data_IF_435403496024
#
_entry.id   IF_435403496024
#
_cell.length_a   1.000
_cell.length_b   1.000
_cell.length_c   1.000
_cell.angle_alpha   90.00
_cell.angle_beta   90.00
_cell.angle_gamma   90.00
#
_symmetry.space_group_name_H-M   'P 1'
#
loop_
_entity.id
_entity.type
_entity.pdbx_description
1 polymer ?
#
# COMPACT_ATOMS: atom_id res chain seq x y z
N UNK A 1 -7.50 11.63 -29.79
CA UNK A 1 -7.91 11.39 -27.76
C UNK A 1 -7.47 10.14 -27.37
N UNK A 2 -6.49 9.88 -26.46
CA UNK A 2 -6.35 8.68 -25.85
C UNK A 2 -7.45 8.55 -25.15
N UNK A 3 -8.38 7.46 -25.66
CA UNK A 3 -9.17 7.04 -24.50
C UNK A 3 -8.91 6.11 -23.28
N UNK A 4 -9.32 7.27 -22.21
CA UNK A 4 -8.71 6.34 -20.68
C UNK A 4 -9.21 5.45 -20.24
N UNK A 5 -8.75 3.85 -20.22
CA UNK A 5 -9.28 2.65 -19.95
C UNK A 5 -9.78 2.88 -18.62
N UNK A 6 -11.20 2.08 -18.37
CA UNK A 6 -11.44 1.63 -17.21
C UNK A 6 -10.88 1.80 -15.66
N UNK A 7 -9.70 0.74 -15.97
CA UNK A 7 -8.93 0.25 -15.20
C UNK A 7 -7.79 1.90 -14.96
N UNK A 8 -7.27 2.36 -15.67
CA UNK A 8 -6.20 3.25 -15.54
C UNK A 8 -7.46 4.56 -14.99
N UNK A 9 -8.60 4.83 -15.20
CA UNK A 9 -9.60 5.46 -14.56
C UNK A 9 -9.76 5.06 -12.94
N UNK A 10 -9.86 4.17 -12.68
CA UNK A 10 -10.24 3.53 -11.40
C UNK A 10 -8.91 3.39 -10.22
N UNK A 11 -7.30 3.14 -11.07
CA UNK A 11 -6.34 3.34 -10.44
C UNK A 11 -6.02 4.64 -9.84
N UNK A 12 -6.77 5.75 -10.93
CA UNK A 12 -6.03 7.17 -10.61
C UNK A 12 -6.92 7.65 -9.25
N UNK A 13 -8.21 7.01 -9.29
CA UNK A 13 -8.78 7.37 -7.68
C UNK A 13 -8.47 6.12 -6.68
N UNK A 14 -7.62 5.83 -6.67
CA UNK A 14 -7.01 4.61 -5.51
C UNK A 14 -6.30 5.62 -4.85
N UNK A 15 -6.18 6.03 -3.24
CA UNK A 15 -5.08 6.40 -2.46
C UNK A 15 -4.21 5.93 -2.38
N UNK A 16 -2.99 6.08 -2.88
CA UNK A 16 -1.46 5.58 -2.72
C UNK A 16 -1.10 5.24 -1.51
N UNK A 17 -1.75 5.72 -0.11
CA UNK A 17 -1.64 5.11 0.44
C UNK A 17 -3.10 5.02 1.85
N UNK A 18 -3.20 4.27 2.90
CA UNK A 18 -4.15 4.67 3.57
C UNK A 18 -3.85 3.56 4.44
N UNK A 19 -3.69 4.14 6.11
CA UNK A 19 -3.37 3.83 6.70
C UNK A 19 -3.92 4.30 8.11
N UNK A 20 -3.49 3.83 9.46
CA UNK A 20 -4.18 3.56 10.89
C UNK A 20 -3.47 5.14 11.17
N UNK A 21 -4.12 6.48 11.70
CA UNK A 21 -3.85 7.28 12.19
C UNK A 21 -2.90 7.53 13.31
N UNK A 22 -2.74 6.20 13.71
CA UNK A 22 -1.98 6.27 15.04
C UNK A 22 -1.53 4.83 15.60
N UNK A 23 -0.48 4.81 16.03
CA UNK A 23 0.27 3.17 16.49
C UNK A 23 1.25 2.62 15.75
N UNK A 24 1.03 1.39 16.09
CA UNK A 24 2.12 0.36 15.44
C UNK A 24 1.15 -1.00 15.00
N UNK A 25 1.65 -1.24 13.75
CA UNK A 25 0.58 -1.83 12.68
C UNK A 25 1.23 -2.57 11.65
N UNK A 26 0.99 -3.72 11.58
CA UNK A 26 1.38 -4.48 10.00
C UNK A 26 0.72 -3.81 8.67
N UNK A 27 1.71 -3.57 7.74
CA UNK A 27 1.16 -2.60 6.86
C UNK A 27 1.77 -3.80 5.34
N UNK A 28 0.76 -4.04 4.37
CA UNK A 28 1.54 -4.51 2.85
C UNK A 28 1.42 -3.44 2.11
N UNK A 29 2.42 -3.55 0.90
CA UNK A 29 2.66 -3.26 0.05
C UNK A 29 2.10 -3.57 -1.29
N UNK A 30 1.35 -3.28 -2.09
CA UNK A 30 0.38 -4.32 -2.96
C UNK A 30 0.56 -3.07 -4.96
N UNK A 31 0.77 -4.35 -5.55
CA UNK A 31 0.56 -4.04 -7.34
C UNK A 31 -0.36 -4.14 -7.41
N UNK A 32 -1.64 -2.81 -7.69
CA UNK A 32 -2.28 -2.99 -8.66
C UNK A 32 -2.54 -2.74 -10.24
N UNK A 33 -2.98 -3.78 -10.88
CA UNK A 33 -2.69 -4.16 -12.42
C UNK A 33 -3.63 -3.90 -13.31
N UNK A 34 -3.82 -3.78 -14.07
CA UNK A 34 -4.94 -3.40 -15.23
C UNK A 34 -5.11 -5.00 -16.05
N UNK A 35 -6.64 -5.17 -16.01
CA UNK A 35 -7.00 -6.55 -16.56
C UNK A 35 -7.40 -6.02 -17.86
N UNK A 36 -7.66 -5.30 -18.62
CA UNK A 36 -8.19 -5.03 -19.83
C UNK A 36 -6.87 -5.18 -21.35
N UNK A 37 -7.08 -5.06 -21.86
CA UNK A 37 -6.49 -5.99 -22.92
C UNK A 37 -5.81 -4.71 -23.79
N UNK A 38 -4.65 -5.15 -23.37
CA UNK A 38 -3.77 -4.26 -23.97
C UNK A 38 -3.37 -2.74 -23.31
N UNK A 39 -3.63 -3.09 -21.92
CA UNK A 39 -3.46 -1.42 -20.71
C UNK A 39 -2.22 -2.69 -19.85
N UNK A 40 -0.90 -1.80 -20.11
CA UNK A 40 -0.19 -2.72 -19.07
C UNK A 40 0.33 -1.79 -17.75
N UNK A 41 -0.87 -0.93 -17.25
CA UNK A 41 -0.63 0.27 -16.77
C UNK A 41 -0.72 -0.39 -15.01
N UNK A 42 0.41 -0.24 -14.04
CA UNK A 42 0.24 -0.67 -12.76
C UNK A 42 0.63 0.79 -11.94
N UNK A 43 -0.05 0.24 -10.57
CA UNK A 43 -0.21 1.53 -9.60
C UNK A 43 0.46 0.37 -8.25
N UNK A 44 1.47 0.81 -7.60
CA UNK A 44 1.47 0.05 -5.98
C UNK A 44 1.05 1.43 -4.46
N UNK A 45 0.30 0.51 -4.26
CA UNK A 45 -0.46 1.61 -2.87
C UNK A 45 -0.26 0.73 -1.82
N UNK A 46 -0.06 1.56 -1.00
CA UNK A 46 0.21 1.27 1.11
C UNK A 46 -1.21 1.00 1.29
N UNK A 47 -1.64 -0.03 2.45
CA UNK A 47 -2.61 -0.66 3.42
C UNK A 47 -1.47 -0.38 4.69
N UNK A 48 -1.97 -0.04 5.63
CA UNK A 48 -1.67 -0.51 6.81
C UNK A 48 -2.41 -0.06 8.20
N UNK A 49 -3.22 -1.43 8.77
CA UNK A 49 -4.17 -1.18 9.88
C UNK A 49 -4.24 -2.07 11.22
N UNK A 50 -4.41 -1.08 12.17
CA UNK A 50 -4.14 -1.88 13.81
C UNK A 50 -4.80 -3.45 13.70
N UNK A 51 -6.16 -3.33 13.19
CA UNK A 51 -7.07 -4.41 13.11
C UNK A 51 -6.46 -5.71 12.56
N UNK A 52 -5.66 -5.58 11.68
CA UNK A 52 -5.20 -6.75 10.76
C UNK A 52 -4.18 -7.43 11.85
N UNK A 53 -4.63 -8.89 12.25
CA UNK A 53 -3.65 -9.41 13.18
C UNK A 53 -2.34 -10.11 11.86
N UNK A 54 -2.71 -10.11 10.75
CA UNK A 54 -1.79 -10.82 9.86
C UNK A 54 -2.12 -9.88 8.58
N UNK A 55 -0.48 -9.76 7.81
CA UNK A 55 -0.52 -9.14 6.47
C UNK A 55 -1.63 -9.64 5.46
N UNK A 56 -1.82 -10.69 5.37
CA UNK A 56 -2.87 -11.55 4.62
C UNK A 56 -4.18 -10.82 4.24
N UNK A 57 -4.69 -10.95 6.35
CA UNK A 57 -6.20 -9.82 6.34
C UNK A 57 -5.59 -8.61 5.33
N UNK A 58 -5.02 -7.94 5.49
CA UNK A 58 -4.89 -6.71 4.91
C UNK A 58 -5.15 -6.87 3.16
N UNK A 59 -4.26 -7.81 2.59
CA UNK A 59 -4.37 -8.18 1.40
C UNK A 59 -5.30 -8.42 0.63
N UNK A 60 -5.95 -9.49 1.82
CA UNK A 60 -7.31 -10.20 0.72
C UNK A 60 -8.77 -9.35 1.16
N UNK A 61 -8.69 -8.41 2.13
CA UNK A 61 -9.42 -7.47 2.11
C UNK A 61 -9.68 -6.20 1.21
N UNK A 62 -8.33 -6.25 0.53
CA UNK A 62 -7.94 -4.80 -0.35
C UNK A 62 -8.09 -5.21 -1.43
N UNK A 63 -7.35 -6.36 -2.08
CA UNK A 63 -8.06 -7.34 -3.40
C UNK A 63 -9.33 -7.04 -3.05
N UNK A 64 -10.21 -8.25 -2.74
CA UNK A 64 -11.36 -8.50 -2.84
C UNK A 64 -12.37 -7.05 -2.95
N UNK A 65 -12.10 -5.83 -2.31
CA UNK A 65 -12.91 -4.61 -2.68
C UNK A 65 -11.94 -4.23 -4.23
N UNK A 66 -10.69 -4.06 -4.98
CA UNK A 66 -10.61 -3.53 -5.74
C UNK A 66 -10.60 -4.62 -7.31
N UNK A 67 -10.74 -5.66 -6.55
CA UNK A 67 -11.21 -6.62 -7.77
C UNK A 67 -12.61 -7.07 -8.06
N UNK A 68 -13.12 -6.45 -7.58
CA UNK A 68 -15.09 -7.10 -7.16
C UNK A 68 -15.26 -7.01 -8.67
N UNK A 69 -14.88 -5.48 -9.83
CA UNK A 69 -15.55 -4.88 -10.55
C UNK A 69 -14.62 -5.91 -12.03
N UNK A 70 -13.58 -6.40 -11.55
CA UNK A 70 -13.30 -7.39 -12.76
C UNK A 70 -11.84 -6.88 -14.00
N UNK A 71 -11.77 -5.16 -13.50
CA UNK A 71 -11.02 -4.29 -14.39
C UNK A 71 -9.82 -4.75 -13.64
N UNK A 72 -8.94 -4.75 -12.51
CA UNK A 72 -8.02 -4.82 -11.62
C UNK A 72 -7.58 -6.07 -11.21
N UNK A 73 -6.48 -6.17 -11.17
CA UNK A 73 -5.66 -7.41 -10.31
C UNK A 73 -4.91 -6.83 -9.29
N UNK A 74 -4.42 -7.22 -8.14
CA UNK A 74 -3.82 -7.31 -7.04
C UNK A 74 -2.55 -8.11 -6.33
N UNK A 75 -1.63 -7.66 -6.64
CA UNK A 75 -0.41 -8.73 -6.42
C UNK A 75 0.14 -8.03 -5.36
N UNK A 76 0.76 -8.61 -3.59
CA UNK A 76 0.83 -8.50 -2.60
C UNK A 76 2.65 -8.34 -2.75
N UNK A 77 2.94 -7.54 -2.97
CA UNK A 77 4.45 -7.37 -3.33
C UNK A 77 5.78 -7.33 -2.07
N UNK A 78 5.16 -7.66 -0.96
CA UNK A 78 5.81 -7.75 0.75
C UNK A 78 4.97 -6.91 1.53
N UNK A 79 5.57 -6.81 2.60
CA UNK A 79 4.89 -6.10 3.87
C UNK A 79 6.22 -5.67 4.93
N UNK A 80 5.48 -5.29 6.00
CA UNK A 80 6.32 -5.15 6.85
C UNK A 80 5.20 -4.43 8.47
N UNK A 81 6.09 -3.56 9.03
CA UNK A 81 5.30 -2.50 9.83
C UNK A 81 5.26 -0.90 9.90
N UNK A 82 4.30 -0.49 10.06
CA UNK A 82 4.59 1.00 10.31
C UNK A 82 4.42 1.55 12.03
N UNK A 83 5.12 2.24 12.03
CA UNK A 83 5.06 3.05 13.56
C UNK A 83 4.79 4.75 13.14
N UNK A 84 2.99 4.68 13.50
CA UNK A 84 2.86 5.94 13.25
C UNK A 84 2.48 7.10 14.32
N UNK A 85 3.21 7.97 14.64
CA UNK A 85 3.10 9.18 15.63
C UNK A 85 2.52 10.37 15.22
N UNK A 86 0.98 10.75 15.44
CA UNK A 86 0.66 11.76 14.72
C UNK A 86 0.69 12.89 15.49
N UNK A 87 0.85 13.04 16.75
CA UNK A 87 1.77 14.33 17.46
C UNK A 87 3.24 14.54 17.23
N UNK A 88 3.53 13.88 17.20
CA UNK A 88 5.13 14.24 16.66
C UNK A 88 5.43 14.31 14.94
N UNK A 89 4.19 14.06 14.69
CA UNK A 89 4.72 13.83 12.68
C UNK A 89 5.25 13.15 12.02
N UNK A 90 5.39 11.82 12.78
CA UNK A 90 6.65 11.20 12.47
C UNK A 90 6.06 9.82 12.07
N UNK A 91 6.49 9.10 10.67
CA UNK A 91 6.00 7.62 10.48
C UNK A 91 7.48 7.03 10.21
N UNK A 92 7.08 5.85 10.71
CA UNK A 92 8.54 5.11 10.31
C UNK A 92 8.01 3.77 9.88
N UNK A 93 8.84 2.99 8.62
CA UNK A 93 8.20 2.03 7.86
C UNK A 93 9.65 0.66 8.29
N UNK A 94 9.33 -0.25 8.89
CA UNK A 94 10.71 -1.37 8.81
C UNK A 94 10.07 -3.00 8.97
N UNK A 95 11.07 -3.57 9.24
CA UNK A 95 10.70 -4.82 9.37
C UNK A 95 10.01 -5.76 8.12
N UNK A 96 9.56 -6.82 8.27
CA UNK A 96 9.13 -7.56 6.88
C UNK A 96 8.15 -8.72 7.29
N UNK A 97 6.57 -8.93 5.79
CA UNK A 97 5.86 -9.84 6.35
C UNK A 97 6.47 -11.51 6.53
N UNK A 98 5.87 -12.11 7.05
CA UNK A 98 6.14 -13.34 7.21
C UNK A 98 6.44 -14.35 5.75
N UNK A 99 4.38 -14.08 5.48
CA UNK A 99 4.32 -14.47 4.24
C UNK A 99 4.59 -14.17 2.99
N UNK A 100 4.67 -12.94 2.99
CA UNK A 100 5.40 -11.79 1.53
C UNK A 100 6.24 -11.39 1.92
N UNK A 101 7.34 -11.64 2.36
CA UNK A 101 8.41 -11.10 2.59
C UNK A 101 8.42 -10.00 2.49
N UNK A 102 9.62 -9.07 3.00
CA UNK A 102 10.02 -7.41 2.77
C UNK A 102 9.56 -6.83 1.56
N UNK A 103 8.68 -5.80 2.06
CA UNK A 103 8.40 -4.57 0.94
C UNK A 103 9.46 -4.05 0.71
N UNK A 104 9.76 -3.33 -0.62
CA UNK A 104 10.66 -2.13 -0.54
C UNK A 104 10.24 -0.70 0.02
N UNK A 105 10.56 -0.85 1.03
CA UNK A 105 10.27 0.64 2.05
C UNK A 105 10.69 1.83 1.39
N UNK A 106 11.59 1.85 0.41
CA UNK A 106 11.63 3.16 -0.08
C UNK A 106 10.51 3.66 -1.08
N UNK A 107 10.11 2.55 -1.52
CA UNK A 107 8.73 2.97 -2.58
C UNK A 107 7.74 3.43 -1.65
N UNK A 108 7.10 2.79 -0.47
CA UNK A 108 6.22 3.04 0.42
C UNK A 108 6.31 4.28 1.34
N UNK A 109 7.74 4.66 1.51
CA UNK A 109 7.80 6.56 2.44
C UNK A 109 7.41 7.11 1.05
N UNK A 110 7.70 7.06 -0.01
CA UNK A 110 7.65 7.97 -0.79
C UNK A 110 5.76 7.99 -0.87
N UNK A 111 5.28 7.10 -1.23
CA UNK A 111 3.47 6.92 -0.90
C UNK A 111 3.37 7.76 0.09
N UNK A 112 3.49 7.36 1.36
CA UNK A 112 3.21 7.85 2.67
C UNK A 112 3.56 9.61 2.16
N UNK A 113 4.80 9.76 2.24
CA UNK A 113 4.96 11.32 2.15
C UNK A 113 4.27 11.84 0.83
N UNK A 114 3.86 11.47 0.40
CA UNK A 114 2.30 12.08 -0.44
C UNK A 114 1.51 12.47 0.18
N UNK A 115 0.81 11.56 1.17
CA UNK A 115 -0.02 11.80 1.74
C UNK A 115 0.03 12.41 3.10
N UNK A 116 0.96 12.53 3.65
CA UNK A 116 1.62 13.09 5.05
C UNK A 116 2.97 13.79 4.57
N UNK A 117 2.55 15.09 3.87
CA UNK A 117 3.91 15.70 2.80
C UNK A 117 4.79 16.74 3.98
N UNK A 118 3.99 16.99 5.30
CA UNK A 118 4.34 17.93 6.65
C UNK A 118 5.01 16.67 7.58
N UNK A 119 4.92 15.33 7.69
CA UNK A 119 5.52 14.60 8.28
C UNK A 119 7.00 14.19 7.75
N UNK A 120 7.90 13.58 9.00
CA UNK A 120 8.92 13.10 8.89
C UNK A 120 8.86 11.37 8.83
N UNK A 121 9.00 11.51 7.43
CA UNK A 121 9.31 9.79 6.81
C UNK A 121 9.94 8.90 6.86
N UNK A 122 10.12 8.00 7.60
CA UNK A 122 11.66 7.10 7.53
C UNK A 122 11.49 6.09 7.64
N UNK A 123 12.70 5.08 6.91
CA UNK A 123 12.31 3.29 6.49
C UNK A 123 13.98 3.11 7.13
N UNK A 124 13.89 1.61 7.57
CA UNK A 124 14.93 0.96 7.17
C UNK A 124 14.79 -0.87 7.26
N UNK A 125 15.54 -1.89 7.19
CA UNK A 125 15.40 -3.11 6.84
C UNK A 125 15.13 -3.95 8.03
N UNK A 126 15.50 -3.15 9.01
CA UNK A 126 15.96 -3.76 10.48
C UNK A 126 14.57 -4.40 11.23
N UNK A 127 14.26 -5.01 12.22
CA UNK A 127 13.10 -4.90 13.18
C UNK A 127 12.29 -6.38 13.02
N UNK A 128 11.32 -6.31 13.82
CA UNK A 128 9.90 -7.25 13.32
C UNK A 128 8.97 -6.35 13.70
#
# INVERSE_FOLDING_TARGET
MCTQTRAAALMANIPQADIDPSGVFKYVLIRVHSKEEGDDSEVDIVRGYGWAEYHADIYDKVSEELEKDGYLDCECVGGGRIKHDAQAKKIHVYGYSMGFGRANHAITTKKLKVRYPDYEVTWDNEGY
#
